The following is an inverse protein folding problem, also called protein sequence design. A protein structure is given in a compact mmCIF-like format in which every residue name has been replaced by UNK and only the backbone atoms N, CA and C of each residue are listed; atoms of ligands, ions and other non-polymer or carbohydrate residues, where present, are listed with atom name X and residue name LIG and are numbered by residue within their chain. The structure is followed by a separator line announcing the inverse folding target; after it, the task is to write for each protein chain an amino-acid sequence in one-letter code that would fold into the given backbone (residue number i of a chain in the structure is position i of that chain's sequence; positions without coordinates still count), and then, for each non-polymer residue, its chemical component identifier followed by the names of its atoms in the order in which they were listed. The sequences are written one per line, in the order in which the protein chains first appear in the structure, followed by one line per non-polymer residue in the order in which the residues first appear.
data_IF_240992029651
#
_entry.id   IF_240992029651
#
_cell.length_a   1.000
_cell.length_b   1.000
_cell.length_c   1.000
_cell.angle_alpha   90.00
_cell.angle_beta   90.00
_cell.angle_gamma   90.00
#
_symmetry.space_group_name_H-M   'P 1'
#
loop_
_entity.id
_entity.type
_entity.pdbx_description
1 polymer ?
#
# COMPACT_ATOMS: atom_id res chain seq x y z
N UNK A 1 -1.17 -10.90 10.62
CA UNK A 1 -0.06 -11.02 9.97
C UNK A 1 -0.32 -9.90 9.09
N UNK A 2 0.75 -9.02 8.67
CA UNK A 2 0.84 -7.68 8.11
C UNK A 2 0.32 -8.38 6.46
N UNK A 3 -0.51 -7.50 5.86
CA UNK A 3 -0.53 -7.92 3.93
C UNK A 3 -1.24 -6.49 3.40
N UNK A 4 -1.35 -6.83 2.17
CA UNK A 4 -1.52 -5.70 1.52
C UNK A 4 -3.47 -5.59 1.04
N UNK A 5 -3.97 -4.28 1.09
CA UNK A 5 -5.28 -4.16 1.07
C UNK A 5 -5.66 -3.94 -0.56
N UNK A 6 -5.05 -4.24 -1.22
CA UNK A 6 -5.31 -3.31 -3.02
C UNK A 6 -6.42 -3.99 -3.23
N UNK A 7 -6.70 -4.78 -3.75
CA UNK A 7 -8.40 -5.03 -3.85
C UNK A 7 -9.56 -4.19 -3.17
N UNK A 8 -8.93 -3.93 -1.97
CA UNK A 8 -10.18 -3.14 -1.53
C UNK A 8 -10.09 -1.41 -1.64
N UNK A 9 -8.85 -0.57 -1.87
CA UNK A 9 -8.84 0.08 -2.86
C UNK A 9 -8.78 0.64 -3.66
N UNK A 10 -9.23 -0.26 -4.73
CA UNK A 10 -9.50 -0.88 -5.79
C UNK A 10 -10.68 -0.21 -5.97
N UNK A 11 -11.89 -1.44 -5.33
CA UNK A 11 -13.47 -1.47 -5.18
C UNK A 11 -13.44 0.14 -4.51
N UNK A 12 -13.18 0.99 -4.00
CA UNK A 12 -13.17 2.25 -3.30
C UNK A 12 -12.87 3.27 -4.33
N UNK A 13 -11.85 2.93 -5.28
CA UNK A 13 -11.89 4.32 -6.56
C UNK A 13 -12.27 3.17 -7.47
N UNK A 14 -13.20 2.55 -7.81
CA UNK A 14 -14.00 1.77 -8.69
C UNK A 14 -13.05 1.12 -9.96
N UNK A 15 -11.91 1.05 -9.60
CA UNK A 15 -10.83 0.52 -10.38
C UNK A 15 -10.99 -1.12 -10.13
N UNK A 16 -10.42 -1.69 -11.42
CA UNK A 16 -10.11 -3.23 -11.17
C UNK A 16 -8.48 -3.73 -11.42
N UNK A 17 -8.23 -4.87 -10.94
CA UNK A 17 -6.81 -5.37 -11.22
C UNK A 17 -6.45 -5.22 -12.46
N UNK A 18 -6.91 -5.72 -13.48
CA UNK A 18 -7.19 -5.03 -14.87
C UNK A 18 -6.37 -3.92 -15.10
N UNK A 19 -7.15 -2.89 -14.97
CA UNK A 19 -6.89 -1.34 -15.00
C UNK A 19 -5.68 -1.10 -13.93
N UNK A 20 -4.67 -2.07 -12.93
CA UNK A 20 -4.02 -1.94 -12.38
C UNK A 20 -2.84 -2.26 -12.89
N UNK A 21 -2.69 -3.57 -13.75
CA UNK A 21 -2.00 -4.00 -14.39
C UNK A 21 -1.29 -3.16 -15.74
N UNK A 22 -2.41 -2.64 -16.11
CA UNK A 22 -2.29 -1.71 -17.54
C UNK A 22 -1.68 -0.01 -17.20
N UNK A 23 -2.01 0.21 -15.68
CA UNK A 23 -1.21 1.74 -15.20
C UNK A 23 0.59 1.51 -14.81
N UNK A 24 0.63 -0.08 -14.06
CA UNK A 24 1.78 -0.05 -13.70
C UNK A 24 2.67 -1.19 -14.44
N UNK A 25 2.22 -1.63 -15.46
CA UNK A 25 3.09 -2.35 -16.62
C UNK A 25 3.70 -3.58 -15.62
N UNK A 26 2.85 -3.97 -14.71
CA UNK A 26 2.92 -5.23 -13.79
C UNK A 26 2.16 -6.72 -14.95
N UNK A 27 2.75 -7.83 -15.17
CA UNK A 27 2.16 -8.72 -15.49
C UNK A 27 0.68 -8.96 -14.55
N UNK A 28 -0.44 -9.70 -15.00
CA UNK A 28 -1.66 -9.63 -14.42
C UNK A 28 -1.68 -10.90 -13.83
N UNK A 29 -0.38 -11.95 -14.19
CA UNK A 29 -0.46 -13.11 -12.98
C UNK A 29 0.23 -12.60 -11.75
N UNK A 30 1.16 -11.85 -11.69
CA UNK A 30 1.66 -10.47 -10.40
C UNK A 30 0.72 -9.97 -9.84
N UNK A 31 -0.05 -9.09 -10.43
CA UNK A 31 -0.92 -8.60 -10.00
C UNK A 31 -2.46 -9.16 -8.86
N UNK A 32 -3.12 -10.41 -9.68
CA UNK A 32 -3.73 -11.09 -9.05
C UNK A 32 -3.22 -11.82 -8.11
N UNK A 33 -1.77 -11.91 -7.87
CA UNK A 33 -1.59 -12.24 -6.64
C UNK A 33 -1.04 -11.57 -5.46
N UNK A 34 -0.88 -10.51 -6.22
CA UNK A 34 -0.57 -9.17 -5.07
C UNK A 34 -1.85 -8.90 -4.41
N UNK A 35 -2.88 -9.02 -5.81
CA UNK A 35 -4.51 -8.49 -4.87
C UNK A 35 -4.79 -9.84 -3.94
N UNK A 36 -4.98 -11.11 -4.35
CA UNK A 36 -5.13 -12.12 -3.77
C UNK A 36 -4.67 -12.47 -1.81
N UNK A 37 -3.41 -11.29 -2.00
CA UNK A 37 -2.47 -11.63 -0.26
C UNK A 37 -2.03 -12.68 -0.99
N UNK A 38 -1.45 -13.48 -2.04
CA UNK A 38 -0.29 -14.33 -2.06
C UNK A 38 0.83 -14.44 -1.96
N UNK A 39 0.85 -12.82 -1.77
CA UNK A 39 2.44 -12.53 -2.33
C UNK A 39 3.29 -12.01 -0.63
N UNK A 40 4.31 -13.16 -0.41
CA UNK A 40 4.52 -13.06 0.76
C UNK A 40 5.85 -11.80 0.96
N UNK A 41 6.83 -11.60 -0.70
CA UNK A 41 7.09 -11.04 -1.00
C UNK A 41 7.32 -9.43 -1.50
N UNK A 42 7.48 -8.36 -1.58
CA UNK A 42 7.49 -7.37 -2.90
C UNK A 42 8.34 -6.88 -3.17
N UNK A 43 8.78 -6.22 -4.43
CA UNK A 43 10.04 -5.35 -4.83
C UNK A 43 9.33 -3.44 -4.19
N UNK A 44 10.08 -3.05 -3.98
CA UNK A 44 10.17 -1.56 -3.74
C UNK A 44 9.45 -0.72 -4.92
N UNK A 45 10.47 -0.74 -5.99
CA UNK A 45 9.88 -0.55 -7.25
C UNK A 45 8.03 -0.87 -7.20
N UNK A 46 8.30 -2.17 -7.38
CA UNK A 46 6.59 -2.51 -7.52
C UNK A 46 6.07 -1.90 -6.23
N UNK A 47 5.41 -1.26 -5.78
CA UNK A 47 5.14 -0.66 -4.52
C UNK A 47 5.39 0.77 -4.74
N UNK A 48 6.33 0.77 -5.69
CA UNK A 48 6.02 2.77 -6.05
C UNK A 48 5.26 2.60 -7.01
N UNK A 49 5.13 1.83 -7.68
CA UNK A 49 4.19 1.71 -9.03
C UNK A 49 2.96 1.76 -8.56
N UNK A 50 2.44 0.79 -7.76
CA UNK A 50 1.14 0.77 -7.27
C UNK A 50 0.59 1.62 -6.43
N UNK A 51 1.39 2.57 -5.64
CA UNK A 51 0.88 3.76 -4.94
C UNK A 51 0.63 4.86 -6.01
N UNK A 52 1.68 5.29 -7.07
CA UNK A 52 1.45 6.00 -7.82
C UNK A 52 0.25 5.82 -8.79
N UNK A 53 0.14 4.79 -8.81
CA UNK A 53 -1.75 4.44 -9.87
C UNK A 53 -2.54 4.61 -8.98
N UNK A 54 -2.30 4.22 -7.53
CA UNK A 54 -3.52 4.33 -6.58
C UNK A 54 -3.46 5.84 -6.20
N UNK A 55 -2.90 6.66 -6.18
CA UNK A 55 -2.40 7.95 -5.66
C UNK A 55 -2.60 7.91 -4.38
N UNK A 56 -1.99 6.68 -3.73
CA UNK A 56 -2.39 6.69 -2.04
C UNK A 56 -0.78 6.41 -1.20
N UNK A 57 -0.84 6.37 -0.41
CA UNK A 57 1.05 6.70 0.66
C UNK A 57 1.04 4.90 0.90
N UNK A 58 2.26 4.52 0.97
CA UNK A 58 2.41 3.30 0.95
C UNK A 58 1.60 2.62 2.51
N UNK A 59 1.13 3.47 3.26
CA UNK A 59 1.10 2.97 4.49
C UNK A 59 -0.82 2.82 4.30
N UNK A 60 -1.34 3.44 3.41
CA UNK A 60 -2.48 3.14 2.88
C UNK A 60 -2.77 1.85 2.19
N UNK A 61 -1.88 0.91 1.59
CA UNK A 61 -1.44 -0.19 1.24
C UNK A 61 -1.88 -1.19 1.67
N UNK A 62 -1.29 -0.96 3.18
CA UNK A 62 -0.75 -2.38 4.08
C UNK A 62 -2.45 -2.94 4.98
N UNK A 63 -2.54 -3.79 5.50
CA UNK A 63 -3.57 -3.85 6.78
C UNK A 63 -3.30 -5.15 7.44
N UNK A 64 -3.74 -5.57 8.27
CA UNK A 64 -3.37 -6.49 9.48
C UNK A 64 -4.43 -6.95 10.04
N UNK A 65 -4.59 -8.08 10.45
CA UNK A 65 -5.23 -8.30 11.52
C UNK A 65 -4.82 -8.59 13.35
N UNK A 66 -3.63 -8.05 12.81
CA UNK A 66 -3.10 -7.96 14.51
C UNK A 66 -3.36 -6.71 14.99
N UNK A 67 -3.28 -6.75 16.84
CA UNK A 67 -3.89 -5.73 16.75
C UNK A 67 -2.57 -5.00 17.02
N UNK A 68 -1.46 -5.35 17.37
CA UNK A 68 -0.04 -4.84 17.49
C UNK A 68 0.44 -4.03 16.49
N UNK A 69 0.19 -5.02 15.08
CA UNK A 69 0.59 -4.45 14.36
C UNK A 69 -0.31 -2.60 13.59
N UNK A 70 -1.73 -3.06 14.09
CA UNK A 70 -2.44 -1.98 13.41
C UNK A 70 -2.30 -1.18 14.42
N UNK A 71 -2.22 -1.17 15.89
CA UNK A 71 -1.34 0.17 16.91
C UNK A 71 -0.35 0.49 16.04
N UNK A 72 0.91 -0.01 15.31
CA UNK A 72 1.70 0.07 14.94
C UNK A 72 1.55 1.38 13.68
N UNK A 73 0.51 0.58 12.72
CA UNK A 73 0.46 1.33 11.53
C UNK A 73 -0.31 2.72 11.56
N UNK A 74 -1.04 2.80 12.54
CA UNK A 74 -1.99 4.21 13.26
C UNK A 74 -1.11 5.34 13.60
N UNK A 75 -0.01 4.53 14.58
CA UNK A 75 0.94 5.22 15.24
C UNK A 75 1.88 5.58 14.10
N UNK A 76 2.25 5.30 13.18
CA UNK A 76 3.18 5.70 12.19
C UNK A 76 2.64 6.71 11.38
N UNK A 77 1.34 6.42 11.03
CA UNK A 77 0.57 7.74 10.43
C UNK A 77 0.55 8.78 11.46
N UNK A 78 -0.02 9.01 12.48
CA UNK A 78 0.40 9.98 13.15
C UNK A 78 1.57 10.39 13.61
N UNK A 79 2.48 10.05 13.42
CA UNK A 79 4.19 10.41 13.72
C UNK A 79 4.34 11.03 12.41
N UNK A 80 3.73 10.51 11.08
CA UNK A 80 4.49 11.14 9.63
C UNK A 80 3.66 13.02 9.65
N UNK A 81 2.66 12.77 10.19
CA UNK A 81 1.99 14.32 10.15
C UNK A 81 3.07 14.71 11.48
N UNK A 82 3.28 14.63 11.81
CA UNK A 82 3.58 14.99 13.20
C UNK A 82 5.53 15.42 12.67
N UNK A 83 6.11 14.14 12.15
CA UNK A 83 7.34 14.94 11.53
C UNK A 83 7.12 15.85 10.44
N UNK A 84 5.62 15.94 9.58
CA UNK A 84 6.06 16.64 8.74
C UNK A 84 6.20 18.26 8.88
N UNK A 85 5.54 18.48 10.50
CA UNK A 85 5.45 19.59 10.78
C UNK A 85 7.24 20.19 11.76
N UNK A 86 7.55 18.91 12.13
CA UNK A 86 9.28 19.23 12.73
C UNK A 86 10.49 18.66 11.82
N UNK A 87 9.60 18.68 10.53
CA UNK A 87 10.66 18.17 9.22
C UNK A 87 12.57 18.49 9.43
N UNK A 88 11.90 20.34 9.03
CA UNK A 88 13.17 20.96 9.55
C UNK A 88 13.98 20.88 10.60
N UNK A 89 13.69 19.97 11.43
CA UNK A 89 13.94 19.85 12.79
C UNK A 89 15.06 19.12 12.89
N UNK A 90 14.63 18.35 12.23
CA UNK A 90 15.33 16.58 12.37
C UNK A 90 16.28 16.51 11.23
N UNK A 91 16.30 17.10 10.34
CA UNK A 91 17.65 17.25 9.54
C UNK A 91 18.34 18.01 9.76
#
# INVERSE_FOLDING_TARGET
MLSLKINKILEEQGKTPYWLGKQTGISQNNILKICNGETSTIRFDTLEKICKALNCSINDLFTTNDPTMQRILNYACGINETININKSDTE
#
